data_IF_277923490829
#
_entry.id   IF_277923490829
#
_cell.length_a   1.000
_cell.length_b   1.000
_cell.length_c   1.000
_cell.angle_alpha   90.00
_cell.angle_beta   90.00
_cell.angle_gamma   90.00
#
_symmetry.space_group_name_H-M   'P 1'
#
loop_
_entity.id
_entity.type
_entity.pdbx_description
1 polymer ?
#
# COMPACT_ATOMS: atom_id res chain seq x y z
N UNK A 1 34.38 -13.62 62.43
CA UNK A 1 34.48 -11.93 61.91
C UNK A 1 35.13 -11.43 60.14
N UNK A 2 34.34 -10.85 59.69
CA UNK A 2 35.17 -10.12 58.27
C UNK A 2 33.83 -8.80 58.02
N UNK A 3 34.12 -8.00 57.86
CA UNK A 3 33.27 -6.43 57.60
C UNK A 3 32.85 -6.66 56.76
N UNK A 4 31.10 -6.31 55.90
CA UNK A 4 30.80 -5.43 54.69
C UNK A 4 30.91 -4.65 54.86
N UNK A 5 31.48 -3.67 53.85
CA UNK A 5 32.03 -2.34 53.55
C UNK A 5 30.58 -2.13 52.59
N UNK A 6 30.01 -0.84 53.09
CA UNK A 6 28.90 -0.08 52.47
C UNK A 6 30.03 0.79 51.49
N UNK A 7 29.20 0.44 50.33
CA UNK A 7 28.95 1.32 49.19
C UNK A 7 27.87 2.04 48.92
N UNK A 8 28.23 3.46 49.37
CA UNK A 8 26.50 4.07 48.57
C UNK A 8 27.51 4.95 47.55
N UNK A 9 26.82 4.83 46.34
CA UNK A 9 26.97 5.26 45.48
C UNK A 9 25.73 6.56 45.02
N UNK A 10 26.54 7.69 45.01
CA UNK A 10 24.90 8.70 44.62
C UNK A 10 25.05 8.86 43.39
N UNK A 11 23.87 8.39 42.90
CA UNK A 11 23.43 8.85 41.69
C UNK A 11 22.76 10.03 41.24
N UNK A 12 23.33 10.97 40.72
CA UNK A 12 23.31 12.19 40.53
C UNK A 12 22.25 11.70 38.78
N UNK A 13 21.05 12.66 39.17
CA UNK A 13 20.40 12.16 38.07
C UNK A 13 20.27 14.03 37.50
N UNK A 14 21.38 13.82 36.20
CA UNK A 14 21.37 15.41 35.30
C UNK A 14 20.09 15.29 34.67
N UNK A 15 18.88 16.00 35.17
CA UNK A 15 17.86 16.56 33.96
C UNK A 15 18.14 17.57 33.02
N UNK A 16 18.13 16.74 32.02
CA UNK A 16 18.63 17.25 29.87
C UNK A 16 17.11 17.93 29.75
N UNK A 17 17.29 19.36 29.94
CA UNK A 17 15.72 19.72 29.88
C UNK A 17 15.87 19.74 28.05
N UNK A 18 15.35 19.15 27.61
CA UNK A 18 15.02 19.48 25.62
C UNK A 18 14.31 20.77 25.79
N UNK A 19 14.16 22.02 25.46
CA UNK A 19 13.69 23.14 25.05
C UNK A 19 12.95 22.62 23.76
N UNK A 20 11.71 22.57 23.67
CA UNK A 20 11.11 22.41 22.68
C UNK A 20 10.66 23.95 21.66
N UNK A 21 11.46 24.36 21.37
CA UNK A 21 11.65 25.49 20.20
C UNK A 21 11.19 25.07 19.44
N UNK A 22 9.40 25.71 19.40
CA UNK A 22 8.64 25.39 18.02
C UNK A 22 8.89 26.25 17.28
N UNK A 23 9.51 25.09 16.19
CA UNK A 23 10.35 25.07 15.21
C UNK A 23 8.88 24.93 14.17
N UNK A 24 8.13 26.07 13.22
CA UNK A 24 6.81 25.34 12.55
C UNK A 24 7.77 24.39 11.71
N UNK A 25 7.94 23.20 11.30
CA UNK A 25 8.69 22.49 10.10
C UNK A 25 7.41 22.78 9.14
N UNK A 26 7.97 23.93 8.57
CA UNK A 26 7.25 24.08 6.77
C UNK A 26 7.67 22.54 6.62
N UNK A 27 6.94 21.48 6.03
CA UNK A 27 6.86 20.54 5.25
C UNK A 27 7.69 21.08 3.50
N UNK A 28 9.11 20.97 3.75
CA UNK A 28 9.13 20.86 2.01
C UNK A 28 8.94 19.99 1.01
N UNK A 29 8.17 20.04 0.22
CA UNK A 29 7.95 19.29 -0.47
C UNK A 29 9.31 19.04 -1.31
N UNK A 30 10.19 18.58 -0.84
CA UNK A 30 11.38 17.77 -1.65
C UNK A 30 11.04 16.42 -2.23
N UNK A 31 11.13 16.41 -3.06
CA UNK A 31 10.82 14.65 -3.98
C UNK A 31 11.93 13.94 -3.17
N UNK A 32 11.60 12.78 -3.43
CA UNK A 32 12.40 11.89 -2.98
C UNK A 32 13.76 11.49 -3.42
N UNK A 33 13.95 12.25 -4.71
CA UNK A 33 14.72 12.34 -5.84
C UNK A 33 16.28 13.47 -4.72
N UNK A 34 15.41 14.52 -4.80
CA UNK A 34 16.40 15.48 -3.64
C UNK A 34 16.95 14.68 -2.42
N UNK A 35 16.47 13.62 -2.20
CA UNK A 35 16.86 13.08 -0.72
C UNK A 35 17.84 11.54 -1.84
N UNK A 36 18.09 11.59 -2.89
CA UNK A 36 19.26 10.47 -3.51
C UNK A 36 18.56 9.07 -3.51
N UNK A 37 17.32 9.41 -3.24
CA UNK A 37 16.42 8.12 -3.37
C UNK A 37 15.94 7.43 -5.03
N UNK A 38 16.89 6.55 -5.73
CA UNK A 38 16.04 6.27 -6.91
C UNK A 38 15.55 5.11 -7.14
N UNK A 39 14.16 5.70 -7.40
CA UNK A 39 12.52 5.48 -8.06
C UNK A 39 12.63 3.52 -8.04
N UNK A 40 13.58 3.35 -9.32
CA UNK A 40 14.01 2.14 -9.48
C UNK A 40 14.35 1.20 -8.68
N UNK A 41 15.42 1.56 -7.57
CA UNK A 41 15.79 0.77 -6.28
C UNK A 41 14.68 0.76 -5.61
N UNK A 42 13.61 1.33 -5.17
CA UNK A 42 12.79 1.29 -4.20
C UNK A 42 11.78 0.31 -5.31
N UNK A 43 11.10 0.71 -5.86
CA UNK A 43 10.34 -0.27 -6.94
C UNK A 43 11.20 -1.82 -6.86
N UNK A 44 12.62 -2.14 -7.10
CA UNK A 44 12.97 -3.03 -7.41
C UNK A 44 12.56 -4.11 -6.29
N UNK A 45 13.50 -3.23 -4.81
CA UNK A 45 12.73 -3.26 -3.21
C UNK A 45 11.76 -3.58 -2.95
N UNK A 46 11.07 -3.30 -3.59
CA UNK A 46 9.21 -3.31 -3.00
C UNK A 46 9.20 -4.74 -3.74
N UNK A 47 9.34 -4.91 -4.78
CA UNK A 47 8.99 -6.61 -5.31
C UNK A 47 9.70 -7.31 -4.51
N UNK A 48 10.42 -7.09 -4.09
CA UNK A 48 11.33 -8.28 -3.64
C UNK A 48 10.83 -8.85 -1.91
N UNK A 49 10.12 -7.46 -1.68
CA UNK A 49 9.74 -7.70 -0.37
C UNK A 49 8.23 -8.14 -0.46
N UNK A 50 7.45 -7.44 -1.71
CA UNK A 50 6.43 -8.29 -1.92
C UNK A 50 6.28 -9.86 -1.86
N UNK A 51 7.61 -10.27 -2.64
CA UNK A 51 7.43 -11.64 -3.27
C UNK A 51 8.08 -12.59 -1.53
N UNK A 52 8.58 -12.25 -0.95
CA UNK A 52 8.94 -12.50 0.31
C UNK A 52 8.03 -12.71 1.43
N UNK A 53 7.47 -11.82 1.51
CA UNK A 53 6.00 -11.20 2.08
C UNK A 53 4.95 -12.49 2.63
N UNK A 54 4.29 -13.12 3.73
CA UNK A 54 3.61 -14.44 3.52
C UNK A 54 2.39 -13.63 2.97
N UNK A 55 1.26 -14.74 2.69
CA UNK A 55 0.27 -13.99 2.13
C UNK A 55 -0.47 -13.42 3.29
N UNK A 56 -0.34 -13.57 4.68
CA UNK A 56 -1.46 -12.90 5.43
C UNK A 56 -0.84 -11.33 5.54
N UNK A 57 0.02 -11.11 5.57
CA UNK A 57 0.93 -9.87 5.36
C UNK A 57 0.71 -9.17 4.03
N UNK A 58 0.68 -9.58 2.76
CA UNK A 58 0.28 -8.82 2.12
C UNK A 58 -1.62 -8.68 1.67
N UNK A 59 -1.86 -10.01 2.87
CA UNK A 59 -3.58 -9.95 2.29
C UNK A 59 -3.98 -8.17 3.01
N UNK A 60 -3.25 -8.26 4.45
CA UNK A 60 -3.07 -7.15 4.78
C UNK A 60 -2.97 -5.37 4.25
N UNK A 61 -2.72 -5.33 3.31
CA UNK A 61 -2.25 -4.45 2.07
C UNK A 61 -3.39 -4.33 1.53
N UNK A 62 -4.22 -5.11 0.77
CA UNK A 62 -5.84 -5.44 0.76
C UNK A 62 -7.06 -4.52 1.25
N UNK A 63 -7.15 -5.45 2.58
CA UNK A 63 -7.73 -5.17 3.51
C UNK A 63 -7.97 -3.58 3.57
N UNK A 64 -6.53 -2.70 3.77
CA UNK A 64 -6.35 -1.78 3.86
C UNK A 64 -6.81 -0.59 2.67
N UNK A 65 -6.75 -1.33 1.65
CA UNK A 65 -7.02 -0.58 0.50
C UNK A 65 -8.79 -0.85 0.40
N UNK A 66 -9.10 -2.19 0.70
CA UNK A 66 -10.88 -2.21 0.40
C UNK A 66 -11.23 -1.21 1.68
N UNK A 67 -10.97 -1.32 2.94
CA UNK A 67 -11.25 -0.61 3.84
C UNK A 67 -11.69 0.83 3.85
N UNK A 68 -10.55 1.44 2.96
CA UNK A 68 -10.03 2.91 3.13
C UNK A 68 -11.32 3.10 1.68
N UNK A 69 -11.56 2.25 1.10
CA UNK A 69 -12.38 2.61 -0.35
C UNK A 69 -14.11 2.74 0.08
N UNK A 70 -14.25 1.78 1.10
CA UNK A 70 -15.50 1.51 1.65
C UNK A 70 -15.37 3.22 3.08
N UNK A 71 -14.71 3.77 3.13
CA UNK A 71 -14.74 5.03 3.95
C UNK A 71 -15.06 6.20 3.12
N UNK A 72 -16.65 7.00 3.59
CA UNK A 72 -16.75 8.01 3.35
C UNK A 72 -16.33 9.40 3.16
N UNK A 73 -15.18 9.26 3.49
CA UNK A 73 -14.46 9.85 3.73
C UNK A 73 -13.12 10.30 2.77
N UNK A 74 -12.93 8.79 2.58
CA UNK A 74 -11.67 8.97 1.64
C UNK A 74 -12.21 7.84 0.42
N UNK A 75 -13.21 7.69 0.10
CA UNK A 75 -14.01 6.23 -0.89
C UNK A 75 -13.16 7.40 -2.52
N UNK A 76 -13.23 8.97 -2.21
CA UNK A 76 -13.43 9.50 -3.80
C UNK A 76 -11.36 9.90 -3.68
N UNK A 77 -10.82 9.87 -2.74
CA UNK A 77 -9.14 9.82 -2.82
C UNK A 77 -9.21 8.58 -3.03
N UNK A 78 -9.39 7.64 -2.86
CA UNK A 78 -9.18 5.95 -3.50
C UNK A 78 -9.22 5.89 -4.73
N UNK A 79 -10.68 6.46 -5.22
CA UNK A 79 -11.26 5.92 -6.42
C UNK A 79 -10.38 6.87 -7.44
N UNK A 80 -9.82 8.21 -6.62
CA UNK A 80 -9.01 9.30 -8.09
C UNK A 80 -7.55 8.55 -8.46
N UNK A 81 -7.03 7.09 -7.77
CA UNK A 81 -6.20 6.44 -8.00
C UNK A 81 -5.95 5.71 -9.61
N UNK A 82 -7.71 5.22 -9.28
CA UNK A 82 -7.73 4.47 -10.77
C UNK A 82 -8.43 5.04 -11.97
N UNK A 83 -8.41 6.60 -11.89
CA UNK A 83 -8.58 8.12 -13.44
C UNK A 83 -7.40 7.37 -14.06
N UNK A 84 -7.59 6.71 -15.22
CA UNK A 84 -6.68 7.38 -16.42
C UNK A 84 -5.38 8.43 -16.24
N UNK A 85 -6.11 9.52 -15.98
CA UNK A 85 -5.13 10.60 -15.63
C UNK A 85 -4.41 10.40 -14.68
N UNK A 86 -4.52 9.61 -13.50
CA UNK A 86 -3.87 10.03 -12.48
C UNK A 86 -2.48 9.89 -12.68
N UNK A 87 -1.76 10.84 -11.74
CA UNK A 87 -0.72 10.93 -11.59
C UNK A 87 0.27 9.71 -10.58
N UNK A 88 0.49 8.72 -11.41
CA UNK A 88 1.10 7.39 -10.44
C UNK A 88 2.60 7.37 -10.34
N UNK A 89 3.16 8.56 -10.60
CA UNK A 89 4.46 8.58 -9.81
C UNK A 89 4.49 8.68 -8.60
N UNK A 90 5.98 8.59 -7.98
CA UNK A 90 5.98 8.60 -6.12
C UNK A 90 5.41 10.08 -5.66
N UNK A 91 5.93 10.91 -6.46
CA UNK A 91 5.35 11.98 -5.88
C UNK A 91 3.69 12.18 -6.13
N UNK A 92 3.16 12.06 -7.04
CA UNK A 92 1.33 11.45 -7.28
C UNK A 92 1.02 10.97 -6.45
N UNK A 93 1.36 9.81 -6.05
CA UNK A 93 0.86 8.68 -4.80
C UNK A 93 1.01 9.24 -3.12
N UNK A 94 2.12 10.14 -3.25
CA UNK A 94 2.36 10.70 -1.97
C UNK A 94 1.27 11.86 -1.92
N UNK A 95 1.40 12.45 -3.01
CA UNK A 95 0.13 13.51 -2.77
C UNK A 95 -1.19 12.76 -2.14
N UNK A 96 -1.52 11.57 -3.29
CA UNK A 96 -2.93 11.51 -2.95
C UNK A 96 -3.05 10.65 -1.38
N UNK A 97 -1.49 9.93 -0.78
CA UNK A 97 -1.98 9.47 0.10
C UNK A 97 -1.85 10.43 1.24
N UNK A 98 -1.18 11.69 1.39
CA UNK A 98 -1.48 13.01 1.82
C UNK A 98 -2.68 13.47 2.32
N UNK A 99 -3.86 13.48 1.15
CA UNK A 99 -5.46 13.59 0.94
C UNK A 99 -6.01 12.48 2.17
N UNK A 100 -5.60 11.28 2.14
CA UNK A 100 -6.30 10.27 3.09
C UNK A 100 -6.47 11.20 4.63
N UNK A 101 -7.60 10.36 5.33
CA UNK A 101 -7.47 10.51 6.42
C UNK A 101 -6.81 10.03 7.49
N UNK A 102 -6.59 10.40 8.70
CA UNK A 102 -5.74 9.17 9.80
C UNK A 102 -6.11 8.05 9.47
N UNK A 103 -6.80 7.84 9.74
CA UNK A 103 -7.35 6.53 10.07
C UNK A 103 -7.20 5.53 8.77
N UNK A 104 -7.07 5.57 7.49
CA UNK A 104 -6.53 5.30 6.06
C UNK A 104 -5.04 5.21 6.31
N UNK A 105 -4.56 6.38 6.81
CA UNK A 105 -3.06 6.54 6.75
C UNK A 105 -2.46 5.46 7.28
N UNK A 106 -3.11 5.34 8.57
CA UNK A 106 -2.69 4.49 9.62
C UNK A 106 -2.75 3.00 9.66
N UNK A 107 -3.77 2.66 8.75
CA UNK A 107 -4.20 0.75 7.79
C UNK A 107 -3.00 0.50 7.01
N UNK A 108 -2.71 1.88 6.53
CA UNK A 108 -1.60 1.96 5.33
C UNK A 108 -0.34 1.59 5.82
N UNK A 109 -0.04 2.45 6.63
CA UNK A 109 1.19 2.65 7.70
C UNK A 109 1.61 0.97 8.31
N UNK A 110 0.40 0.44 8.64
CA UNK A 110 0.58 -0.57 9.71
C UNK A 110 0.78 -1.77 8.40
N UNK A 111 -0.05 -1.69 8.00
CA UNK A 111 0.10 -3.09 6.40
C UNK A 111 1.34 -3.10 5.98
N UNK A 112 2.10 -1.52 5.50
CA UNK A 112 3.38 -1.68 4.97
C UNK A 112 4.38 -1.84 5.99
N UNK A 113 4.26 -1.70 7.39
CA UNK A 113 5.13 -2.06 8.32
C UNK A 113 5.05 -3.41 8.49
N UNK A 114 3.86 -4.36 8.29
CA UNK A 114 3.96 -6.14 8.37
C UNK A 114 4.23 -6.42 7.65
N UNK A 115 3.96 -5.69 6.35
CA UNK A 115 4.55 -6.44 4.78
C UNK A 115 6.38 -6.74 5.15
N UNK A 116 6.94 -5.52 5.41
CA UNK A 116 8.41 -5.36 6.00
C UNK A 116 9.03 -6.24 6.87
N UNK A 117 8.27 -6.49 7.82
CA UNK A 117 8.80 -7.38 9.27
C UNK A 117 8.75 -8.55 8.42
N UNK A 118 7.72 -8.97 8.23
CA UNK A 118 6.86 -10.57 7.38
C UNK A 118 8.16 -10.79 6.79
N UNK A 119 8.11 -9.84 5.59
CA UNK A 119 9.07 -10.56 4.15
C UNK A 119 10.40 -10.54 4.79
N UNK A 120 10.89 -9.79 5.48
CA UNK A 120 12.42 -9.66 6.23
C UNK A 120 12.62 -11.23 7.20
N UNK A 121 11.83 -11.85 7.47
CA UNK A 121 11.69 -12.88 7.98
C UNK A 121 11.69 -14.07 7.30
N UNK A 122 10.70 -14.31 6.26
CA UNK A 122 10.70 -15.13 5.25
C UNK A 122 11.67 -15.25 3.89
N UNK A 123 11.08 -16.34 3.59
CA UNK A 123 12.16 -16.85 2.27
C UNK A 123 11.17 -16.42 1.32
N UNK A 124 11.68 -16.32 -0.12
CA UNK A 124 10.84 -15.55 -1.29
C UNK A 124 9.46 -16.89 -1.09
N UNK A 125 8.03 -16.74 -1.16
CA UNK A 125 7.19 -17.15 -1.47
C UNK A 125 6.66 -17.68 -2.92
N UNK A 126 6.02 -18.54 -2.80
CA UNK A 126 5.66 -19.28 -4.19
C UNK A 126 4.59 -18.08 -4.60
N UNK A 127 4.51 -17.73 -6.20
CA UNK A 127 3.78 -16.88 -6.54
C UNK A 127 3.56 -17.74 -8.33
N UNK A 128 2.28 -17.59 -8.83
CA UNK A 128 2.08 -17.51 -9.62
C UNK A 128 1.10 -17.09 -10.51
N UNK A 129 2.18 -15.94 -11.29
CA UNK A 129 1.10 -14.68 -12.09
C UNK A 129 0.30 -15.27 -13.27
N UNK A 130 0.08 -16.33 -13.73
CA UNK A 130 -1.06 -16.62 -14.31
C UNK A 130 -2.08 -17.31 -13.59
N UNK A 131 -2.02 -18.16 -12.58
CA UNK A 131 -3.01 -18.21 -11.69
C UNK A 131 -3.98 -16.68 -11.11
N UNK A 132 -2.91 -15.96 -10.34
CA UNK A 132 -3.44 -14.42 -9.83
C UNK A 132 -4.11 -13.93 -11.11
N UNK A 133 -3.56 -13.69 -12.25
CA UNK A 133 -4.49 -13.39 -13.37
C UNK A 133 -5.69 -14.11 -13.64
N UNK A 134 -6.06 -15.03 -13.65
CA UNK A 134 -7.04 -16.21 -13.69
C UNK A 134 -7.93 -15.77 -12.47
N UNK A 135 -7.46 -15.71 -11.13
CA UNK A 135 -8.35 -14.76 -9.88
C UNK A 135 -8.91 -13.60 -9.93
N UNK A 136 -8.06 -12.71 -10.36
CA UNK A 136 -8.64 -11.35 -10.89
C UNK A 136 -9.69 -11.60 -12.15
N UNK A 137 -9.49 -12.22 -13.30
CA UNK A 137 -10.10 -12.25 -14.62
C UNK A 137 -11.60 -12.70 -13.94
N UNK A 138 -11.70 -13.94 -13.03
CA UNK A 138 -12.65 -14.26 -12.01
C UNK A 138 -13.48 -13.57 -10.98
N UNK A 139 -12.90 -13.03 -10.63
CA UNK A 139 -13.08 -11.91 -9.67
C UNK A 139 -14.11 -10.26 -10.44
N UNK A 140 -13.78 -10.00 -11.63
CA UNK A 140 -14.46 -9.02 -12.95
C UNK A 140 -15.57 -9.92 -13.14
N UNK A 141 -15.38 -11.36 -13.55
CA UNK A 141 -16.50 -11.74 -14.14
C UNK A 141 -17.60 -11.92 -13.04
N UNK A 142 -17.47 -11.93 -11.95
CA UNK A 142 -18.51 -12.15 -10.89
C UNK A 142 -19.34 -10.69 -10.21
N UNK A 143 -17.97 -9.39 -10.41
CA UNK A 143 -18.93 -8.67 -10.22
C UNK A 143 -19.44 -7.96 -11.62
N UNK A 144 -19.18 -8.35 -12.30
CA UNK A 144 -19.93 -7.90 -13.66
C UNK A 144 -21.26 -8.73 -13.92
N UNK A 145 -21.76 -9.92 -13.09
CA UNK A 145 -22.78 -10.49 -12.61
C UNK A 145 -23.74 -10.04 -11.67
N UNK A 146 -23.14 -9.21 -11.09
CA UNK A 146 -23.63 -8.75 -9.35
C UNK A 146 -24.16 -7.21 -9.86
N UNK A 147 -22.71 -6.20 -10.53
CA UNK A 147 -23.48 -5.22 -10.69
C UNK A 147 -23.93 -4.73 -12.16
N UNK A 148 -24.50 -3.98 -12.06
CA UNK A 148 -24.92 -3.80 -13.34
C UNK A 148 -24.02 -2.31 -13.81
N UNK A 149 -23.38 -2.34 -15.46
CA UNK A 149 -23.08 -1.33 -15.42
C UNK A 149 -21.29 -1.42 -15.00
N UNK A 150 -20.84 -2.12 -14.56
CA UNK A 150 -19.37 -2.56 -14.08
C UNK A 150 -18.49 -2.66 -15.15
N UNK A 151 -18.91 -3.47 -16.38
CA UNK A 151 -18.45 -3.65 -17.78
C UNK A 151 -18.08 -2.20 -18.29
N UNK A 152 -18.96 -1.30 -18.40
CA UNK A 152 -19.13 -0.48 -19.08
C UNK A 152 -17.94 0.97 -18.29
N UNK A 153 -18.56 0.88 -16.47
CA UNK A 153 -18.10 1.95 -15.72
C UNK A 153 -15.70 1.71 -16.23
N UNK A 154 -15.95 0.20 -15.67
CA UNK A 154 -14.18 0.20 -16.69
C UNK A 154 -14.06 0.69 -18.00
N UNK A 155 -14.38 0.64 -18.96
CA UNK A 155 -14.35 0.64 -20.28
C UNK A 155 -14.73 2.17 -20.59
N UNK A 156 -15.43 2.85 -19.71
CA UNK A 156 -16.05 3.97 -19.60
C UNK A 156 -14.99 5.53 -19.49
N UNK A 157 -15.56 6.51 -20.05
CA UNK A 157 -14.81 7.53 -19.55
C UNK A 157 -15.60 8.18 -18.13
N UNK A 158 -16.67 7.76 -18.14
CA UNK A 158 -17.02 8.23 -16.22
C UNK A 158 -16.44 8.08 -15.32
N UNK A 159 -15.83 8.87 -14.57
CA UNK A 159 -15.07 8.49 -13.36
C UNK A 159 -15.90 7.60 -12.33
N UNK A 160 -17.06 8.49 -11.87
CA UNK A 160 -18.19 7.98 -10.60
C UNK A 160 -18.62 6.38 -11.50
N UNK A 161 -18.73 6.20 -12.41
CA UNK A 161 -19.02 4.74 -12.61
C UNK A 161 -17.80 3.80 -12.76
N UNK A 162 -16.53 4.33 -12.93
CA UNK A 162 -15.26 3.93 -12.73
C UNK A 162 -15.49 3.18 -11.25
N UNK A 163 -15.06 4.39 -10.40
CA UNK A 163 -14.83 4.01 -8.67
C UNK A 163 -16.67 3.00 -8.20
N UNK A 164 -17.17 2.88 -9.24
CA UNK A 164 -18.49 1.99 -8.52
C UNK A 164 -18.31 0.58 -9.20
N UNK A 165 -17.44 0.43 -10.15
CA UNK A 165 -16.90 -0.94 -10.69
C UNK A 165 -15.63 -1.35 -10.17
N UNK A 166 -15.00 -0.26 -9.73
CA UNK A 166 -13.70 -0.93 -8.99
C UNK A 166 -14.02 -1.31 -7.37
N UNK A 167 -15.05 -0.48 -7.23
CA UNK A 167 -15.39 -0.86 -5.54
C UNK A 167 -16.14 -2.11 -5.74
N UNK A 168 -16.95 -2.36 -6.63
CA UNK A 168 -17.88 -3.69 -6.52
C UNK A 168 -16.50 -4.95 -6.97
N UNK A 169 -15.34 -4.48 -7.49
CA UNK A 169 -14.32 -5.42 -7.81
C UNK A 169 -13.56 -5.51 -6.96
N UNK A 170 -13.75 -5.00 -5.59
CA UNK A 170 -13.01 -4.91 -4.69
C UNK A 170 -14.05 -6.12 -3.52
N UNK A 171 -15.24 -5.17 -3.54
CA UNK A 171 -16.31 -6.37 -2.53
C UNK A 171 -16.05 -7.79 -3.07
N UNK A 172 -16.33 -8.34 -4.53
CA UNK A 172 -16.13 -9.56 -4.83
C UNK A 172 -14.85 -10.38 -4.46
N UNK A 173 -13.51 -9.41 -4.14
CA UNK A 173 -12.53 -10.04 -3.87
C UNK A 173 -12.31 -9.76 -2.56
N UNK A 174 -12.87 -9.23 -1.86
CA UNK A 174 -13.13 -9.19 -0.15
C UNK A 174 -13.72 -10.76 0.54
N UNK A 175 -14.82 -11.04 -0.16
CA UNK A 175 -15.02 -12.44 -0.22
C UNK A 175 -14.06 -13.66 -0.54
N UNK A 176 -13.16 -13.57 -1.13
CA UNK A 176 -12.41 -14.94 -1.33
C UNK A 176 -11.63 -15.23 -0.43
N UNK A 177 -10.88 -16.21 -1.03
CA UNK A 177 -10.04 -16.62 0.25
C UNK A 177 -8.34 -15.79 0.41
N UNK A 178 -7.81 -15.35 1.36
CA UNK A 178 -6.59 -14.65 1.72
C UNK A 178 -5.64 -15.38 0.64
N UNK A 179 -5.53 -16.43 0.36
CA UNK A 179 -4.80 -16.86 -0.57
C UNK A 179 -4.75 -15.97 -2.20
N UNK A 180 -6.06 -16.34 -2.30
CA UNK A 180 -6.27 -15.54 -3.86
C UNK A 180 -5.92 -14.00 -3.31
N UNK A 181 -6.33 -13.53 -2.60
CA UNK A 181 -6.87 -11.80 -2.29
C UNK A 181 -5.36 -11.51 -2.37
N UNK A 182 -4.37 -12.10 -1.71
CA UNK A 182 -2.82 -11.86 -1.74
C UNK A 182 -2.12 -12.42 -2.62
N UNK A 183 -2.49 -13.16 -3.88
CA UNK A 183 -1.96 -13.35 -4.81
C UNK A 183 -2.34 -11.74 -6.20
N UNK A 184 -3.82 -11.68 -5.65
CA UNK A 184 -4.24 -11.00 -6.92
C UNK A 184 -3.45 -9.86 -5.95
N UNK A 185 -3.11 -8.96 -5.22
CA UNK A 185 -2.74 -8.03 -4.58
C UNK A 185 -0.73 -8.09 -5.06
N UNK A 186 -0.17 -9.30 -5.07
CA UNK A 186 1.01 -9.10 -5.63
C UNK A 186 1.38 -8.96 -6.86
N UNK A 187 -0.40 -9.30 -7.86
CA UNK A 187 0.06 -9.06 -9.32
C UNK A 187 -0.13 -7.68 -9.33
N UNK A 188 -1.50 -7.30 -8.59
CA UNK A 188 -1.49 -5.44 -9.44
C UNK A 188 -0.46 -4.43 -8.84
N UNK A 189 0.41 -5.05 -7.58
CA UNK A 189 0.96 -4.12 -6.93
C UNK A 189 2.97 -4.46 -7.72
N UNK A 190 2.80 -5.47 -7.56
CA UNK A 190 3.98 -5.37 -8.74
C UNK A 190 3.69 -4.81 -10.20
N UNK A 191 2.70 -4.78 -10.75
CA UNK A 191 2.58 -3.98 -12.14
C UNK A 191 2.57 -2.60 -11.48
N UNK A 192 1.89 -2.42 -10.57
CA UNK A 192 2.60 -0.76 -10.48
C UNK A 192 3.91 -0.15 -9.82
N UNK A 193 4.48 -1.59 -9.34
CA UNK A 193 6.11 -1.10 -9.27
C UNK A 193 6.45 -0.83 -10.09
N UNK A 194 6.57 -1.76 -11.35
CA UNK A 194 7.32 -1.83 -12.69
C UNK A 194 6.74 -0.74 -13.20
N UNK A 195 5.56 0.21 -13.53
CA UNK A 195 5.07 1.07 -13.75
C UNK A 195 5.79 2.29 -13.41
N UNK A 196 6.03 2.06 -12.17
CA UNK A 196 6.97 2.97 -11.05
C UNK A 196 8.25 3.31 -11.53
N UNK A 197 8.67 1.86 -11.79
CA UNK A 197 10.36 2.22 -12.40
C UNK A 197 10.88 2.19 -13.68
N UNK A 198 10.00 2.42 -14.18
CA UNK A 198 9.72 2.72 -15.54
C UNK A 198 10.02 1.74 -16.67
N UNK A 199 9.71 0.57 -15.98
CA UNK A 199 9.91 -0.62 -16.86
C UNK A 199 8.40 -1.13 -17.71
N UNK A 200 7.33 -0.02 -17.21
CA UNK A 200 6.14 -0.15 -17.36
C UNK A 200 5.69 0.28 -19.22
N UNK A 201 6.80 0.48 -20.06
CA UNK A 201 6.98 0.94 -21.45
C UNK A 201 5.82 -0.16 -21.78
N UNK A 202 5.15 -1.08 -21.17
CA UNK A 202 3.78 -1.94 -22.03
C UNK A 202 2.72 -1.91 -21.42
N UNK A 203 2.06 -0.54 -21.35
CA UNK A 203 0.37 -0.32 -20.76
C UNK A 203 -0.01 -1.90 -20.78
N UNK A 204 -0.68 -2.24 -19.60
CA UNK A 204 -1.52 -3.50 -19.76
C UNK A 204 -2.79 -2.88 -20.47
N UNK A 205 -3.33 -3.09 -21.84
CA UNK A 205 -4.49 -3.31 -22.75
C UNK A 205 -5.45 -3.56 -21.36
N UNK A 206 -5.98 -2.96 -20.72
CA UNK A 206 -7.39 -3.90 -20.46
C UNK A 206 -8.29 -3.89 -21.78
N UNK A 207 -7.95 -4.74 -22.76
CA UNK A 207 -8.66 -5.00 -23.70
C UNK A 207 -9.26 -6.54 -23.56
#
# INVERSE_FOLDING_TARGET
MKRISKWRGAVAATVVGVALAGGTVSAQSGGLQDWGFDPSVLAADGRDLLQRAPDPAVDGLFQAVHASAQDPADAGVMCALFDPAADRSLEGLNKTAARLGEASRLRFADAAVNVFVAAAQSPPQPFDRAQATQWLKAAGVRASLLHDGFVAGLNGGDHAARCDAVEALLDVLADRPVAERAAVTRLLLGEGLAYVAGDGAGAMPLR
#
